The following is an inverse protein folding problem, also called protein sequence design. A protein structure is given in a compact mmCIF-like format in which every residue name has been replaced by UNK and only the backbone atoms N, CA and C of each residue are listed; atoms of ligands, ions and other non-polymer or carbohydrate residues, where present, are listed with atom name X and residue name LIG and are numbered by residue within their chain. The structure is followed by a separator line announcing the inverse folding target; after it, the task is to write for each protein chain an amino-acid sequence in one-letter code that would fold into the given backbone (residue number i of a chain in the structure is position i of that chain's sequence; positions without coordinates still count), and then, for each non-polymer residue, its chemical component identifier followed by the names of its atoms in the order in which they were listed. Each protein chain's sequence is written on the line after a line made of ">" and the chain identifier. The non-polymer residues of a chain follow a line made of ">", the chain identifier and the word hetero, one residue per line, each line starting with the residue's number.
data_IF_713078654495
#
_entry.id   IF_713078654495
#
_cell.length_a   1.000
_cell.length_b   1.000
_cell.length_c   1.000
_cell.angle_alpha   90.00
_cell.angle_beta   90.00
_cell.angle_gamma   90.00
#
_symmetry.space_group_name_H-M   'P 1'
#
loop_
_entity.id
_entity.type
_entity.pdbx_description
1 polymer ?
#
# COMPACT_ATOMS: atom_id res chain seq x y z
N UNK A 1 -11.06 -22.40 -5.59
CA UNK A 1 -11.78 -21.11 -5.36
C UNK A 1 -11.03 -19.77 -4.18
N UNK A 2 -10.10 -19.99 -4.49
CA UNK A 2 -9.55 -19.39 -3.30
C UNK A 2 -8.24 -18.36 -3.37
N UNK A 3 -8.05 -17.51 -4.60
CA UNK A 3 -7.44 -16.80 -4.96
C UNK A 3 -7.37 -15.42 -5.25
N UNK A 4 -8.49 -14.67 -5.03
CA UNK A 4 -8.87 -13.56 -5.21
C UNK A 4 -8.28 -12.64 -3.76
N UNK A 5 -8.44 -13.15 -2.58
CA UNK A 5 -8.49 -12.71 -1.49
C UNK A 5 -6.97 -12.62 -0.98
N UNK A 6 -6.44 -12.84 -1.30
CA UNK A 6 -4.79 -13.18 -0.97
C UNK A 6 -4.10 -11.77 -0.98
N UNK A 7 -3.44 -11.49 0.09
CA UNK A 7 -2.26 -10.57 -0.21
C UNK A 7 -1.06 -10.65 -1.42
N UNK A 8 -0.97 -9.64 -2.58
CA UNK A 8 0.18 -9.89 -3.23
C UNK A 8 1.81 -9.76 -2.71
N UNK A 9 2.31 -10.51 -2.03
CA UNK A 9 3.66 -10.66 -1.46
C UNK A 9 4.70 -9.62 -2.17
N UNK A 10 4.69 -9.57 -3.19
CA UNK A 10 5.62 -8.76 -4.00
C UNK A 10 5.39 -7.25 -3.44
N UNK A 11 4.14 -6.99 -3.86
CA UNK A 11 3.19 -5.39 -3.26
C UNK A 11 3.65 -5.34 -1.85
N UNK A 12 3.44 -6.38 -0.73
CA UNK A 12 3.37 -6.59 0.83
C UNK A 12 5.02 -6.14 1.45
N UNK A 13 5.95 -7.16 0.64
CA UNK A 13 7.26 -6.76 0.68
C UNK A 13 8.03 -5.47 0.89
N UNK A 14 7.20 -4.80 -0.41
CA UNK A 14 7.50 -3.39 -0.58
C UNK A 14 7.18 -2.12 0.22
N UNK A 15 5.71 -2.65 0.77
CA UNK A 15 5.04 -1.70 1.56
C UNK A 15 5.94 -1.56 2.99
N UNK A 16 6.09 -3.00 3.17
CA UNK A 16 6.74 -3.25 4.64
C UNK A 16 8.07 -2.38 4.37
N UNK A 17 8.75 -2.65 3.98
CA UNK A 17 10.00 -1.80 3.72
C UNK A 17 10.15 -0.59 3.65
N UNK A 18 9.16 0.45 3.01
CA UNK A 18 8.66 1.54 2.92
C UNK A 18 8.38 2.38 4.45
N UNK A 19 7.46 1.43 4.95
CA UNK A 19 6.83 1.54 6.53
C UNK A 19 7.36 1.53 7.51
N UNK A 20 8.39 0.63 7.73
CA UNK A 20 9.32 0.54 8.50
C UNK A 20 10.59 1.85 8.23
N UNK A 21 10.96 1.91 6.70
CA UNK A 21 11.51 3.18 7.11
C UNK A 21 11.16 4.66 7.66
N UNK A 22 9.88 4.49 6.92
CA UNK A 22 9.19 6.29 7.10
C UNK A 22 8.80 5.83 9.37
N UNK A 23 8.34 4.70 9.28
CA UNK A 23 7.56 4.86 10.60
C UNK A 23 9.23 4.57 11.74
N UNK A 24 10.31 4.74 11.24
CA UNK A 24 11.71 4.43 11.88
C UNK A 24 11.80 2.92 12.51
N UNK A 25 10.95 1.98 12.56
CA UNK A 25 10.81 0.48 12.88
C UNK A 25 11.48 -0.40 13.28
N UNK A 26 12.31 -0.47 14.21
CA UNK A 26 12.74 -1.46 14.48
C UNK A 26 12.47 -3.04 14.01
N UNK A 27 13.83 -3.16 13.25
CA UNK A 27 13.49 -5.00 12.67
C UNK A 27 13.51 -5.89 13.66
N UNK A 28 13.43 -5.57 15.11
CA UNK A 28 13.11 -6.54 16.51
C UNK A 28 12.00 -6.20 16.89
N UNK A 29 10.93 -5.13 16.44
CA UNK A 29 9.81 -4.83 16.92
C UNK A 29 8.82 -5.92 17.16
N UNK A 30 8.33 -6.48 17.87
CA UNK A 30 7.56 -7.65 17.95
C UNK A 30 6.21 -7.17 17.84
N UNK A 31 5.69 -5.73 18.28
CA UNK A 31 4.05 -5.53 18.11
C UNK A 31 3.69 -5.32 16.64
N UNK A 32 4.87 -4.48 15.20
CA UNK A 32 4.74 -4.62 14.05
C UNK A 32 4.73 -6.44 12.89
N UNK A 33 3.29 -5.87 12.71
CA UNK A 33 3.57 -7.21 10.89
C UNK A 33 2.25 -6.78 10.52
N UNK A 34 2.06 -7.30 9.46
CA UNK A 34 1.35 -6.95 8.49
C UNK A 34 -0.19 -6.88 8.48
N UNK A 35 -0.51 -7.19 9.29
CA UNK A 35 -2.38 -7.12 9.50
C UNK A 35 -2.56 -5.96 11.01
N UNK A 36 -1.44 -5.22 11.53
CA UNK A 36 -1.83 -4.61 12.52
C UNK A 36 -2.35 -2.84 11.89
N UNK A 37 -3.57 -2.36 12.57
CA UNK A 37 -3.33 -1.13 12.08
C UNK A 37 -2.52 -0.45 12.01
N UNK A 38 -1.52 0.09 11.10
CA UNK A 38 -0.90 1.22 11.12
C UNK A 38 -0.61 2.74 11.69
N UNK A 39 -2.57 3.29 11.65
CA UNK A 39 -2.90 4.34 11.87
C UNK A 39 -3.14 4.31 13.52
N UNK A 40 -3.39 3.63 14.16
CA UNK A 40 -3.95 3.48 15.43
C UNK A 40 -2.59 2.87 16.25
N UNK A 41 -1.42 1.68 15.80
CA UNK A 41 -0.70 1.53 16.60
C UNK A 41 0.46 2.99 16.60
N UNK A 42 0.40 3.64 15.64
CA UNK A 42 1.17 5.08 15.23
C UNK A 42 2.56 4.98 14.70
N UNK A 43 2.40 3.89 13.98
CA UNK A 43 3.73 3.39 12.91
C UNK A 43 3.55 4.70 11.50
N UNK A 44 2.18 4.81 11.35
CA UNK A 44 2.07 5.96 10.36
C UNK A 44 1.07 7.17 11.19
N UNK A 45 1.58 8.47 11.01
CA UNK A 45 0.89 9.81 11.23
C UNK A 45 0.31 10.26 9.60
N UNK A 46 -0.31 11.58 9.93
CA UNK A 46 -0.66 12.37 8.90
C UNK A 46 0.50 12.52 7.75
N UNK A 47 1.66 12.82 8.35
CA UNK A 47 3.00 13.15 7.11
C UNK A 47 3.00 11.89 6.50
N UNK A 48 3.02 11.04 7.06
CA UNK A 48 3.25 9.39 6.72
C UNK A 48 2.57 8.79 5.90
N UNK A 49 1.47 9.28 5.88
CA UNK A 49 0.10 9.02 4.98
C UNK A 49 0.40 9.71 3.60
N UNK A 50 0.59 10.99 3.77
CA UNK A 50 1.07 11.57 2.41
C UNK A 50 2.05 11.00 1.67
N UNK A 51 3.29 10.44 2.41
CA UNK A 51 3.91 10.04 2.12
C UNK A 51 4.04 8.74 1.31
N UNK A 52 3.14 7.88 2.01
CA UNK A 52 2.41 6.45 1.41
C UNK A 52 1.74 6.94 0.30
N UNK A 53 1.01 8.02 0.51
CA UNK A 53 0.31 7.79 -1.25
C UNK A 53 1.43 8.23 -2.01
N UNK A 54 2.17 8.99 -1.74
CA UNK A 54 3.36 9.55 -2.95
C UNK A 54 3.85 8.19 -2.94
N UNK A 55 4.31 7.81 -2.36
CA UNK A 55 5.42 6.41 -3.06
C UNK A 55 4.17 5.60 -4.00
N UNK A 56 2.76 5.22 -3.36
CA UNK A 56 2.12 4.54 -4.21
C UNK A 56 1.98 4.94 -5.27
N UNK A 57 2.09 6.12 -5.74
CA UNK A 57 2.09 6.50 -6.95
C UNK A 57 3.28 6.51 -8.10
N UNK A 58 4.22 6.84 -7.28
CA UNK A 58 5.70 6.91 -7.53
C UNK A 58 6.45 5.63 -8.37
N UNK A 59 5.99 4.44 -6.60
CA UNK A 59 6.81 3.36 -7.17
C UNK A 59 5.71 2.21 -7.85
N UNK A 60 4.42 2.66 -7.72
CA UNK A 60 3.34 1.13 -8.36
C UNK A 60 2.70 1.96 -9.34
N UNK A 61 2.30 3.43 -9.35
CA UNK A 61 2.10 3.82 -10.50
C UNK A 61 0.41 3.75 -10.45
N UNK A 62 0.34 3.80 -9.01
CA UNK A 62 -1.20 3.65 -8.79
C UNK A 62 -1.92 4.78 -7.98
N UNK A 63 -2.79 5.73 -8.66
CA UNK A 63 -3.44 6.66 -7.35
C UNK A 63 -4.84 6.01 -6.83
N UNK A 64 -5.07 6.35 -5.69
CA UNK A 64 -6.21 5.92 -4.93
C UNK A 64 -7.13 6.74 -5.08
N UNK A 65 -8.37 6.30 -4.97
CA UNK A 65 -9.36 7.68 -4.74
C UNK A 65 -9.78 8.04 -3.35
N UNK A 66 -10.78 8.90 -2.82
CA UNK A 66 -11.62 8.76 -1.71
C UNK A 66 -11.76 7.83 -1.31
N UNK A 67 -12.34 6.58 -2.06
CA UNK A 67 -13.32 6.06 -1.56
C UNK A 67 -12.13 4.48 -1.35
N UNK A 68 -10.75 4.40 -1.77
CA UNK A 68 -10.17 3.95 -0.99
C UNK A 68 -9.11 3.98 0.01
N UNK A 69 -9.43 5.37 0.36
CA UNK A 69 -8.66 5.72 2.02
C UNK A 69 -9.80 5.87 2.90
N UNK A 70 -11.00 5.19 3.11
CA UNK A 70 -11.71 5.09 3.86
C UNK A 70 -11.86 3.17 4.06
N UNK A 71 -11.31 2.72 2.89
CA UNK A 71 -11.58 1.16 2.91
C UNK A 71 -10.65 0.35 3.98
N UNK A 72 -10.98 -0.26 4.86
CA UNK A 72 -11.09 -0.78 5.94
C UNK A 72 -9.23 -1.73 6.27
N UNK A 73 -9.62 -2.36 4.26
CA UNK A 73 -8.33 -2.81 3.82
C UNK A 73 -7.19 -1.89 4.10
N UNK A 74 -7.07 -0.56 3.80
CA UNK A 74 -5.91 0.35 3.86
C UNK A 74 -5.27 0.61 5.19
N UNK A 75 -5.39 0.46 6.31
CA UNK A 75 -5.35 0.46 7.44
C UNK A 75 -4.08 -0.87 7.88
N UNK A 76 -3.49 -1.72 6.64
CA UNK A 76 -2.96 -2.82 6.95
C UNK A 76 -2.17 -2.90 5.72
N UNK A 77 -1.19 -3.88 5.94
CA UNK A 77 -0.18 -3.74 4.74
C UNK A 77 -0.94 -4.87 3.91
N UNK A 78 -1.15 -6.21 4.38
CA UNK A 78 -1.75 -6.97 3.71
C UNK A 78 -3.16 -6.25 2.89
N UNK A 79 -4.04 -5.77 3.62
CA UNK A 79 -4.91 -4.65 3.15
C UNK A 79 -4.84 -4.21 2.17
N UNK A 80 -3.42 -3.08 2.08
CA UNK A 80 -2.75 -2.26 1.30
C UNK A 80 -2.81 -3.05 -0.12
N UNK A 81 -2.37 -4.08 -0.01
CA UNK A 81 -1.77 -5.15 -1.03
C UNK A 81 -2.55 -5.95 -1.76
N UNK A 82 -3.64 -5.95 -1.08
CA UNK A 82 -4.74 -6.43 -2.18
C UNK A 82 -5.24 -5.36 -2.84
N UNK A 83 -5.66 -3.96 -2.39
CA UNK A 83 -6.31 -3.29 -2.84
C UNK A 83 -5.88 -2.53 -4.03
N UNK A 84 -4.10 -2.07 -4.05
CA UNK A 84 -3.29 -1.96 -5.10
C UNK A 84 -2.80 -2.84 -6.13
N UNK A 85 -3.10 -4.23 -5.85
CA UNK A 85 -2.89 -5.42 -6.90
C UNK A 85 -4.00 -5.68 -7.41
N UNK A 86 -5.32 -4.87 -7.22
CA UNK A 86 -5.89 -4.74 -7.87
C UNK A 86 -6.73 -4.12 -8.75
N UNK A 87 -5.95 -3.05 -8.57
CA UNK A 87 -5.46 -1.54 -9.48
C UNK A 87 -4.76 -1.63 -10.56
N UNK A 88 -3.34 -2.00 -9.80
CA UNK A 88 -2.70 -2.73 -11.03
C UNK A 88 -3.24 -3.64 -12.26
N UNK A 89 -3.78 -4.69 -11.82
CA UNK A 89 -5.18 -5.39 -12.98
C UNK A 89 -6.23 -4.55 -13.42
N UNK A 90 -6.03 -3.38 -13.08
CA UNK A 90 -7.38 -2.61 -13.76
C UNK A 90 -6.82 -1.61 -15.07
N UNK A 91 -5.32 -1.25 -14.60
CA UNK A 91 -4.46 -0.48 -15.44
C UNK A 91 -3.55 -1.12 -16.31
N UNK A 92 -4.22 -1.79 -17.25
CA UNK A 92 -4.13 -2.92 -18.22
C UNK A 92 -2.94 -2.05 -19.28
N UNK A 93 -1.85 -2.62 -19.88
CA UNK A 93 -0.85 -1.75 -20.64
C UNK A 93 -1.59 -1.07 -21.64
N UNK A 94 -2.22 -0.35 -22.02
CA UNK A 94 -2.68 0.51 -23.29
C UNK A 94 -2.87 1.82 -22.68
N UNK A 95 -2.83 2.14 -21.16
CA UNK A 95 -2.81 3.76 -20.60
C UNK A 95 -1.55 4.80 -20.57
N UNK A 96 -0.44 3.76 -21.02
CA UNK A 96 0.40 4.36 -20.92
C UNK A 96 1.00 5.56 -22.48
N UNK A 97 0.44 4.54 -23.60
CA UNK A 97 0.74 5.46 -24.87
C UNK A 97 0.23 7.20 -25.26
N UNK A 98 -0.90 7.81 -24.49
CA UNK A 98 -0.98 9.31 -24.70
C UNK A 98 0.29 10.09 -23.91
N UNK A 99 0.60 9.76 -22.83
CA UNK A 99 1.27 10.58 -22.44
C UNK A 99 2.70 11.86 -23.36
N UNK A 100 2.92 11.10 -24.52
CA UNK A 100 3.40 11.41 -25.49
C UNK A 100 3.11 11.95 -26.50
N UNK A 101 2.37 13.27 -26.59
CA UNK A 101 1.53 13.73 -27.64
C UNK A 101 1.64 15.23 -27.22
#
# INVERSE_FOLDING_TARGET
>A
MSSETDPDPAVADRLERFIRHEGRVAPSDSDFDRQVDLFSAGYLDSLGLLHLITYLEQDFGVVLDDEAFIDPDFVTIDGMSRLISRALRLVGPETQADVAR
#
